data_IF_670691926775
#
_entry.id   IF_670691926775
#
_cell.length_a   1.000
_cell.length_b   1.000
_cell.length_c   1.000
_cell.angle_alpha   90.00
_cell.angle_beta   90.00
_cell.angle_gamma   90.00
#
_symmetry.space_group_name_H-M   'P 1'
#
loop_
_entity.id
_entity.type
_entity.pdbx_description
1 polymer ?
#
# COMPACT_ATOMS: atom_id res chain seq x y z
N UNK A 1 -16.68 -7.46 2.70
CA UNK A 1 -16.44 -6.32 2.56
C UNK A 1 -15.19 -5.90 1.25
N UNK A 2 -16.06 -4.70 0.68
CA UNK A 2 -14.46 -4.62 -0.96
C UNK A 2 -13.35 -3.65 0.18
N UNK A 3 -12.14 -4.12 -0.07
CA UNK A 3 -11.07 -3.51 1.16
C UNK A 3 -10.28 -2.30 -0.25
N UNK A 4 -10.86 -2.00 -1.75
CA UNK A 4 -10.48 -1.69 -2.69
C UNK A 4 -10.80 0.26 -2.51
N UNK A 5 -9.97 0.73 -3.31
CA UNK A 5 -10.03 2.60 -2.83
C UNK A 5 -11.15 2.35 -4.50
N UNK A 6 -12.20 2.66 -5.32
CA UNK A 6 -13.22 2.94 -6.39
C UNK A 6 -11.93 3.48 -7.12
N UNK A 7 -11.00 3.17 -8.11
CA UNK A 7 -10.08 4.16 -9.34
C UNK A 7 -11.42 4.91 -9.85
N UNK A 8 -11.19 6.10 -9.60
CA UNK A 8 -11.97 7.28 -9.94
C UNK A 8 -10.80 7.96 -11.33
N UNK A 9 -10.77 6.99 -12.14
CA UNK A 9 -10.30 8.35 -13.56
C UNK A 9 -10.70 9.36 -13.99
N UNK A 10 -9.44 10.27 -14.12
CA UNK A 10 -9.82 11.47 -14.61
C UNK A 10 -10.65 12.47 -13.22
N UNK A 11 -10.62 12.03 -11.72
CA UNK A 11 -11.18 11.94 -10.76
C UNK A 11 -10.44 12.56 -9.22
N UNK A 12 -11.21 12.34 -7.95
CA UNK A 12 -10.24 12.36 -7.10
C UNK A 12 -9.72 10.91 -6.72
N UNK A 13 -8.42 11.00 -6.59
CA UNK A 13 -8.06 9.73 -6.09
C UNK A 13 -6.60 9.68 -5.13
N UNK A 14 -6.44 9.03 -4.32
CA UNK A 14 -5.21 9.25 -3.58
C UNK A 14 -4.05 9.03 -4.44
N UNK A 15 -2.46 10.10 -3.76
CA UNK A 15 -1.90 10.39 -4.35
C UNK A 15 0.11 9.90 -3.52
N UNK A 16 0.67 9.36 -4.35
CA UNK A 16 2.37 9.40 -3.40
C UNK A 16 3.11 10.03 -4.58
N UNK A 17 3.35 10.88 -4.21
CA UNK A 17 4.37 11.64 -4.97
C UNK A 17 4.17 12.81 -5.86
N UNK A 18 2.83 13.19 -6.36
CA UNK A 18 2.30 14.05 -6.93
C UNK A 18 2.08 13.45 -8.62
N UNK A 19 2.18 12.34 -8.39
CA UNK A 19 1.96 11.78 -9.85
C UNK A 19 0.45 12.20 -10.52
N UNK A 20 1.07 11.91 -11.88
CA UNK A 20 -0.27 12.17 -13.04
C UNK A 20 -1.40 11.57 -12.72
N UNK A 21 -2.70 12.08 -12.61
CA UNK A 21 -3.82 11.60 -12.27
C UNK A 21 -4.00 10.63 -13.39
N UNK A 22 -4.89 8.92 -12.83
CA UNK A 22 -5.18 8.02 -13.89
C UNK A 22 -6.21 8.76 -14.87
N UNK A 23 -5.62 8.51 -16.01
CA UNK A 23 -6.49 9.15 -17.24
C UNK A 23 -7.67 7.72 -17.58
N UNK A 24 -8.54 8.43 -18.18
CA UNK A 24 -9.73 7.01 -18.82
C UNK A 24 -10.35 8.02 -20.40
N UNK A 25 -9.74 7.38 -21.19
CA UNK A 25 -10.42 7.99 -22.72
C UNK A 25 -10.91 7.30 -23.34
N UNK A 26 -11.86 7.49 -24.53
CA UNK A 26 -11.87 6.70 -25.76
C UNK A 26 -10.49 6.18 -26.49
N UNK A 27 -10.72 5.25 -27.16
CA UNK A 27 -9.77 5.11 -28.04
C UNK A 27 -9.93 6.05 -29.49
N UNK A 28 -8.75 6.49 -29.47
CA UNK A 28 -9.06 7.13 -31.03
C UNK A 28 -8.44 6.75 -32.10
N UNK A 29 -8.79 6.19 -33.13
CA UNK A 29 -8.23 5.74 -34.18
C UNK A 29 -8.35 6.92 -35.53
N UNK A 30 -7.45 7.57 -35.97
CA UNK A 30 -7.94 7.99 -36.93
C UNK A 30 -8.33 9.72 -36.61
N UNK A 31 -9.51 9.95 -37.09
CA UNK A 31 -10.18 11.03 -36.81
C UNK A 31 -11.35 10.58 -35.51
N UNK A 32 -11.59 9.24 -35.83
CA UNK A 32 -12.81 8.46 -34.61
C UNK A 32 -12.34 8.30 -33.57
N UNK A 33 -13.63 8.84 -32.52
CA UNK A 33 -13.77 8.68 -31.09
C UNK A 33 -14.25 7.18 -31.03
N UNK A 34 -14.03 5.99 -30.08
CA UNK A 34 -14.70 4.97 -30.09
C UNK A 34 -15.47 4.88 -28.33
N UNK A 35 -16.50 6.05 -28.80
CA UNK A 35 -17.46 6.18 -27.82
C UNK A 35 -19.15 6.33 -28.28
N UNK A 36 -20.17 5.87 -27.33
CA UNK A 36 -21.60 5.74 -27.77
C UNK A 36 -21.82 7.31 -27.74
N UNK A 37 -21.34 8.09 -27.06
CA UNK A 37 -21.84 9.05 -26.74
C UNK A 37 -21.28 10.07 -27.87
N UNK A 38 -19.89 9.84 -28.93
CA UNK A 38 -19.43 10.20 -29.76
C UNK A 38 -19.63 9.84 -31.44
N UNK A 39 -20.90 9.13 -31.20
CA UNK A 39 -21.48 8.18 -32.52
C UNK A 39 -21.00 6.47 -32.86
N UNK A 40 -19.90 6.19 -32.06
CA UNK A 40 -19.80 4.87 -32.30
C UNK A 40 -20.40 3.90 -31.48
N UNK A 41 -20.62 2.67 -32.06
CA UNK A 41 -21.50 1.68 -31.98
C UNK A 41 -21.14 0.68 -30.34
N UNK A 42 -20.22 1.19 -29.88
CA UNK A 42 -19.75 0.90 -28.46
C UNK A 42 -19.00 1.67 -28.14
N UNK A 43 -18.23 1.41 -26.65
CA UNK A 43 -17.02 2.12 -25.63
C UNK A 43 -16.45 1.63 -25.67
N UNK A 44 -14.84 2.08 -26.52
CA UNK A 44 -13.45 1.25 -26.10
C UNK A 44 -12.99 2.08 -25.40
N UNK A 45 -12.72 2.08 -23.88
CA UNK A 45 -11.99 2.86 -23.25
C UNK A 45 -10.49 2.23 -23.03
N UNK A 46 -9.48 3.83 -22.99
CA UNK A 46 -8.28 3.42 -23.10
C UNK A 46 -7.65 3.84 -21.26
N UNK A 47 -6.46 3.53 -20.76
CA UNK A 47 -6.52 3.59 -19.43
C UNK A 47 -5.31 3.86 -19.35
N UNK A 48 -4.61 5.17 -18.32
CA UNK A 48 -3.42 4.85 -18.14
C UNK A 48 -2.99 5.56 -16.71
N UNK A 49 -2.31 5.00 -16.11
CA UNK A 49 -2.47 4.68 -14.39
C UNK A 49 -0.84 5.01 -13.67
N UNK A 50 -0.70 5.60 -12.91
CA UNK A 50 0.69 4.97 -11.86
C UNK A 50 0.35 3.83 -10.71
N UNK A 51 0.50 2.20 -10.64
CA UNK A 51 -0.19 1.39 -10.35
C UNK A 51 0.36 1.45 -9.13
N UNK A 52 1.59 2.11 -8.38
CA UNK A 52 1.66 2.06 -7.08
C UNK A 52 1.22 3.14 -6.53
N UNK A 53 1.13 4.75 -6.89
CA UNK A 53 1.59 5.66 -6.64
C UNK A 53 -0.41 6.51 -6.59
N UNK A 54 -1.28 5.76 -7.01
CA UNK A 54 -2.73 6.28 -7.28
C UNK A 54 -3.84 5.94 -6.86
N UNK A 55 -3.72 4.16 -6.18
CA UNK A 55 -4.46 3.59 -5.49
C UNK A 55 -4.63 2.50 -4.82
N UNK A 56 -5.65 1.53 -4.50
CA UNK A 56 -5.02 0.15 -3.96
C UNK A 56 -4.33 -0.83 -5.13
N UNK A 57 -3.07 -1.42 -4.67
CA UNK A 57 -2.48 -2.51 -5.64
C UNK A 57 -1.67 -3.77 -4.75
N UNK A 58 -0.73 -4.34 -5.25
CA UNK A 58 0.00 -5.31 -4.91
C UNK A 58 1.01 -5.42 -5.22
N UNK A 59 2.06 -5.60 -4.52
CA UNK A 59 3.60 -5.56 -4.63
C UNK A 59 3.66 -7.52 -4.56
N UNK A 60 5.42 -7.64 -5.23
CA UNK A 60 6.04 -8.71 -4.73
C UNK A 60 7.19 -8.35 -4.71
N UNK A 61 7.98 -9.29 -4.67
CA UNK A 61 9.33 -8.76 -4.39
C UNK A 61 10.07 -8.53 -5.44
N UNK A 62 9.60 -8.56 -6.87
CA UNK A 62 9.99 -8.01 -8.30
C UNK A 62 9.88 -6.48 -8.37
N UNK A 63 9.46 -6.09 -7.35
CA UNK A 63 9.44 -4.86 -7.09
C UNK A 63 10.92 -3.99 -6.80
N UNK A 64 11.39 -5.30 -6.42
CA UNK A 64 13.15 -4.45 -5.86
C UNK A 64 14.24 -5.43 -6.85
N UNK A 65 13.78 -6.13 -7.69
CA UNK A 65 14.43 -7.21 -8.36
C UNK A 65 14.42 -6.55 -10.41
N UNK A 66 15.63 -6.71 -10.47
CA UNK A 66 15.99 -6.30 -12.01
C UNK A 66 14.85 -7.08 -12.91
N UNK A 67 14.82 -8.22 -12.50
CA UNK A 67 13.83 -9.10 -13.26
C UNK A 67 12.66 -9.03 -12.64
N UNK A 68 11.24 -8.29 -12.82
CA UNK A 68 10.16 -8.43 -12.29
C UNK A 68 9.59 -9.79 -12.17
N UNK A 69 8.74 -10.46 -11.31
CA UNK A 69 7.71 -11.30 -11.16
C UNK A 69 6.44 -11.14 -11.39
N UNK A 70 5.72 -11.95 -12.02
CA UNK A 70 3.88 -11.84 -12.45
C UNK A 70 3.83 -12.44 -11.12
N UNK A 71 2.66 -11.26 -10.81
CA UNK A 71 2.09 -11.46 -9.07
C UNK A 71 0.94 -12.45 -9.89
N UNK A 72 0.44 -12.34 -11.03
CA UNK A 72 -0.52 -13.40 -11.33
C UNK A 72 -0.09 -14.66 -11.28
N UNK A 73 1.18 -15.34 -11.46
CA UNK A 73 1.43 -16.45 -11.43
C UNK A 73 1.94 -16.38 -10.18
N UNK A 74 2.48 -15.80 -9.23
CA UNK A 74 2.18 -15.79 -7.93
C UNK A 74 1.45 -16.12 -6.77
N UNK A 75 0.33 -15.39 -6.73
CA UNK A 75 -0.65 -15.62 -6.23
C UNK A 75 -1.70 -16.90 -5.91
N UNK A 76 -1.05 -17.73 -5.87
CA UNK A 76 -2.33 -19.10 -6.58
C UNK A 76 -3.43 -19.51 -5.26
N UNK A 77 -3.57 -19.12 -4.08
CA UNK A 77 -4.36 -19.03 -3.12
C UNK A 77 -5.52 -17.98 -3.21
N UNK A 78 -6.93 -18.99 -3.76
CA UNK A 78 -7.71 -17.59 -3.62
C UNK A 78 -8.53 -17.13 -2.37
N UNK A 79 -8.41 -17.91 -1.09
CA UNK A 79 -8.45 -17.44 -0.11
C UNK A 79 -7.54 -17.83 1.39
N UNK A 80 -7.14 -16.96 1.78
CA UNK A 80 -6.51 -16.85 3.12
C UNK A 80 -7.16 -16.20 4.36
N UNK A 81 -6.41 -17.22 4.95
CA UNK A 81 -6.83 -16.89 6.65
C UNK A 81 -6.14 -15.50 6.97
N UNK A 82 -7.51 -14.63 8.04
CA UNK A 82 -6.59 -13.02 7.89
C UNK A 82 -7.49 -12.71 9.17
N UNK A 83 -6.00 -11.85 9.75
CA UNK A 83 -6.45 -11.32 10.97
C UNK A 83 -5.82 -9.82 10.49
N UNK A 84 -7.38 -9.02 11.19
CA UNK A 84 -7.32 -7.20 10.90
C UNK A 84 -7.26 -6.69 12.63
N UNK A 85 -5.69 -6.16 12.55
CA UNK A 85 -5.64 -5.46 13.48
C UNK A 85 -5.82 -4.00 13.47
N UNK A 86 -6.03 -3.16 14.46
CA UNK A 86 -6.15 -1.87 14.40
C UNK A 86 -5.16 -1.11 15.33
N UNK A 87 -3.74 -0.04 14.58
CA UNK A 87 -3.00 0.01 15.24
C UNK A 87 -3.11 2.48 15.26
N UNK A 88 -3.08 2.55 16.19
CA UNK A 88 -2.67 4.06 16.40
C UNK A 88 -1.27 4.47 16.04
N UNK A 89 -0.70 4.85 15.25
CA UNK A 89 0.71 5.12 14.75
C UNK A 89 1.38 6.38 15.98
N UNK A 90 2.31 6.45 16.68
CA UNK A 90 2.63 6.89 17.48
C UNK A 90 3.94 7.80 17.28
N UNK A 91 4.44 8.85 17.60
CA UNK A 91 5.93 9.62 17.26
C UNK A 91 7.17 8.71 17.65
N UNK A 92 7.93 9.01 16.36
CA UNK A 92 9.15 8.00 16.73
C UNK A 92 9.68 7.98 17.95
N UNK A 93 10.06 9.49 18.36
CA UNK A 93 10.62 10.26 20.17
C UNK A 93 10.41 8.91 20.94
N UNK A 94 8.85 8.73 20.78
CA UNK A 94 7.45 7.67 22.29
C UNK A 94 8.03 6.42 22.18
N UNK A 95 9.18 5.80 21.18
CA UNK A 95 9.81 4.49 21.10
C UNK A 95 11.24 4.20 20.78
N UNK A 96 11.91 3.32 21.58
CA UNK A 96 13.23 2.93 21.28
C UNK A 96 13.19 2.05 20.52
N UNK A 97 12.43 1.81 19.18
CA UNK A 97 12.44 1.05 18.11
C UNK A 97 13.51 1.56 16.84
N UNK A 98 13.75 1.12 16.07
CA UNK A 98 15.18 1.73 14.80
C UNK A 98 14.46 1.73 13.88
N UNK A 99 15.07 2.40 12.51
CA UNK A 99 15.00 2.29 11.57
C UNK A 99 16.35 2.62 10.87
N UNK A 100 16.34 2.13 9.51
CA UNK A 100 17.77 2.32 8.86
C UNK A 100 18.31 3.29 8.14
N UNK A 101 17.51 4.19 8.52
CA UNK A 101 18.04 5.50 7.73
C UNK A 101 17.67 6.77 8.93
N UNK A 102 18.31 8.15 8.73
CA UNK A 102 18.14 9.23 9.85
C UNK A 102 16.30 9.36 9.59
N UNK A 103 15.75 9.42 10.62
CA UNK A 103 14.12 9.88 10.70
C UNK A 103 14.11 11.17 11.82
N UNK A 104 13.24 12.15 11.42
CA UNK A 104 12.82 12.76 12.71
C UNK A 104 11.73 12.33 13.81
N UNK A 105 12.02 12.87 15.12
CA UNK A 105 11.93 12.66 16.51
C UNK A 105 9.89 12.63 15.85
N UNK A 106 9.76 13.67 15.47
CA UNK A 106 8.29 13.80 15.29
C UNK A 106 7.49 12.99 14.20
N UNK A 107 7.88 12.07 13.60
CA UNK A 107 7.55 11.41 12.61
C UNK A 107 6.46 10.37 13.30
N UNK A 108 5.48 10.17 12.08
CA UNK A 108 5.15 9.24 12.40
C UNK A 108 5.06 7.70 12.48
N UNK A 109 4.88 6.71 13.21
CA UNK A 109 5.53 5.30 12.66
C UNK A 109 4.64 4.36 13.78
N UNK A 110 4.67 3.38 13.52
CA UNK A 110 3.34 2.00 13.87
C UNK A 110 5.11 0.80 14.10
N UNK A 111 4.92 0.58 15.24
CA UNK A 111 5.67 0.02 16.28
C UNK A 111 5.90 -1.87 16.59
N UNK A 112 6.60 -2.53 16.54
CA UNK A 112 6.72 -3.90 16.49
C UNK A 112 5.62 -3.96 18.25
N UNK A 113 5.92 -3.16 19.35
CA UNK A 113 5.18 -3.07 20.25
C UNK A 113 3.35 -2.85 20.17
N UNK A 114 3.10 -1.87 19.45
CA UNK A 114 1.32 -1.21 19.36
C UNK A 114 0.83 -2.48 17.97
N UNK A 115 2.32 -3.62 17.33
CA UNK A 115 1.24 -4.75 16.64
C UNK A 115 1.08 -5.68 17.62
N UNK A 116 2.18 -6.31 18.12
CA UNK A 116 2.30 -7.45 19.04
C UNK A 116 0.90 -7.56 19.87
N UNK A 117 0.66 -6.17 20.98
CA UNK A 117 -0.18 -6.13 21.45
C UNK A 117 -1.79 -6.00 20.68
N UNK A 118 -1.95 -5.76 19.29
CA UNK A 118 -3.14 -6.33 19.15
C UNK A 118 -3.52 -7.60 18.68
N UNK A 119 -2.13 -8.08 17.64
CA UNK A 119 -2.14 -9.61 17.09
C UNK A 119 -1.61 -10.79 18.36
N UNK A 120 -1.74 -10.46 19.11
CA UNK A 120 -1.20 -12.10 20.13
C UNK A 120 -2.58 -12.48 20.30
N UNK A 121 -4.14 -11.87 20.48
CA UNK A 121 -4.89 -12.62 20.43
C UNK A 121 -5.60 -13.75 19.17
N UNK A 122 -4.28 -13.46 17.96
CA UNK A 122 -5.01 -13.92 16.88
C UNK A 122 -3.69 -14.74 16.62
N UNK A 123 -2.46 -14.77 17.55
CA UNK A 123 -1.65 -16.11 17.64
C UNK A 123 -2.18 -17.22 17.09
N UNK A 124 -3.15 -18.01 17.79
CA UNK A 124 -3.53 -19.28 17.94
C UNK A 124 -4.19 -19.87 16.98
N UNK A 125 -5.03 -18.86 15.75
CA UNK A 125 -5.62 -19.01 14.59
C UNK A 125 -4.64 -19.03 13.68
N UNK A 126 -3.21 -18.78 13.64
CA UNK A 126 -1.93 -19.04 12.54
C UNK A 126 -2.26 -18.50 11.20
N UNK A 127 -3.06 -16.98 11.14
CA UNK A 127 -3.10 -16.17 10.03
C UNK A 127 -1.97 -16.29 9.06
N UNK A 128 -2.67 -16.37 7.91
CA UNK A 128 -1.58 -15.87 6.18
C UNK A 128 -1.09 -14.95 6.28
N UNK A 129 -2.21 -13.83 6.63
CA UNK A 129 -2.38 -12.57 5.91
C UNK A 129 -2.54 -11.60 6.98
N UNK A 130 -2.02 -10.91 7.41
CA UNK A 130 -2.03 -9.58 8.71
C UNK A 130 -2.77 -8.26 7.47
N UNK A 131 -3.87 -7.54 7.98
CA UNK A 131 -4.21 -6.39 7.60
C UNK A 131 -4.42 -5.65 8.87
N UNK A 132 -3.38 -4.25 8.67
CA UNK A 132 -3.57 -2.93 9.50
C UNK A 132 -3.86 -2.31 9.09
N UNK A 133 -5.01 -1.64 9.98
CA UNK A 133 -5.83 -0.42 9.81
C UNK A 133 -4.99 0.49 10.94
N UNK A 134 -4.87 1.42 10.12
CA UNK A 134 -3.86 2.44 10.96
C UNK A 134 -5.35 3.81 11.11
N UNK A 135 -5.10 4.44 12.52
CA UNK A 135 -5.94 5.59 12.89
C UNK A 135 -5.29 7.25 12.84
N UNK A 136 -6.05 8.28 13.00
CA UNK A 136 -7.32 7.80 12.16
C UNK A 136 -7.95 7.11 10.70
N UNK A 137 -8.84 6.80 10.59
CA UNK A 137 -9.29 6.29 9.31
C UNK A 137 -10.56 6.26 8.80
N UNK A 138 -10.52 7.46 8.20
CA UNK A 138 -11.26 8.87 7.75
C UNK A 138 -11.67 8.53 6.14
N UNK A 139 -13.03 8.57 5.85
CA UNK A 139 -13.27 8.21 4.32
C UNK A 139 -12.22 9.46 3.56
N UNK A 140 -12.01 10.49 3.80
CA UNK A 140 -11.07 11.20 2.74
C UNK A 140 -9.57 10.51 3.12
N UNK A 141 -9.42 9.79 3.71
CA UNK A 141 -7.95 8.83 3.54
C UNK A 141 -7.83 8.18 2.05
N UNK A 142 -9.03 8.26 1.51
CA UNK A 142 -9.15 7.50 0.08
C UNK A 142 -8.36 8.71 -0.91
N UNK A 143 -8.42 9.90 -0.41
CA UNK A 143 -8.33 10.99 -1.89
C UNK A 143 -7.20 11.75 -1.29
N UNK A 144 -5.95 11.53 0.12
CA UNK A 144 -4.95 12.06 0.56
C UNK A 144 -4.10 12.57 -0.83
N UNK A 145 -3.14 13.48 -0.67
CA UNK A 145 -2.09 13.99 -1.23
C UNK A 145 -1.01 13.42 -0.34
N UNK A 146 -0.13 12.13 -0.01
CA UNK A 146 0.34 11.63 0.77
C UNK A 146 1.58 12.78 0.86
N UNK A 147 2.23 14.16 0.08
CA UNK A 147 3.44 14.79 -0.17
C UNK A 147 2.97 16.17 0.60
N UNK A 148 1.72 16.18 1.17
CA UNK A 148 0.88 17.21 2.22
C UNK A 148 0.45 16.73 3.16
N UNK A 149 0.42 15.55 3.31
CA UNK A 149 -0.18 14.82 4.57
C UNK A 149 0.68 13.58 4.46
N UNK A 150 1.89 13.38 5.05
CA UNK A 150 2.74 12.29 5.21
C UNK A 150 2.11 11.06 5.80
N UNK A 151 2.15 10.00 5.21
CA UNK A 151 1.91 8.89 6.04
C UNK A 151 2.92 8.03 7.36
N UNK A 152 1.97 7.72 8.26
CA UNK A 152 2.82 6.80 9.24
C UNK A 152 3.79 5.55 8.18
N UNK A 153 4.54 5.35 8.56
CA UNK A 153 5.37 3.68 8.26
C UNK A 153 5.43 3.36 9.04
N UNK A 154 6.15 2.18 9.44
CA UNK A 154 7.17 0.91 10.01
C UNK A 154 8.19 1.58 10.94
N UNK A 155 8.56 1.09 11.46
CA UNK A 155 9.61 0.74 12.23
C UNK A 155 10.37 -0.61 11.89
N UNK A 156 11.79 -0.94 11.45
CA UNK A 156 12.59 -2.14 11.18
C UNK A 156 12.10 -2.92 12.11
N UNK A 157 12.26 -2.91 13.53
CA UNK A 157 11.13 -4.14 14.56
C UNK A 157 10.02 -4.65 14.49
N UNK A 158 9.34 -3.59 13.60
CA UNK A 158 7.73 -3.65 13.24
C UNK A 158 7.88 -4.98 11.95
N UNK A 159 8.47 -4.94 11.13
CA UNK A 159 8.44 -5.86 9.74
C UNK A 159 9.56 -6.44 10.21
N UNK A 160 9.97 -6.73 11.19
CA UNK A 160 11.16 -8.28 12.06
C UNK A 160 9.87 -8.85 12.33
N UNK A 161 8.95 -8.03 13.04
CA UNK A 161 8.00 -9.26 14.10
C UNK A 161 7.45 -9.68 13.27
N UNK A 162 6.70 -8.93 12.33
CA UNK A 162 5.95 -9.27 11.31
C UNK A 162 6.29 -10.52 10.05
N UNK A 163 7.72 -10.60 9.80
CA UNK A 163 8.11 -11.77 9.08
C UNK A 163 8.31 -12.39 10.08
N UNK A 164 8.74 -12.62 11.47
CA UNK A 164 9.11 -13.63 12.55
C UNK A 164 7.28 -13.91 13.05
N UNK A 165 6.50 -13.80 12.66
CA UNK A 165 4.79 -14.23 12.73
C UNK A 165 4.32 -15.09 11.81
N UNK A 166 5.64 -15.12 10.98
CA UNK A 166 5.22 -15.95 9.48
C UNK A 166 4.14 -15.38 9.06
N UNK A 167 3.79 -14.32 8.70
CA UNK A 167 2.37 -13.50 7.73
C UNK A 167 3.52 -13.43 6.17
N UNK A 168 2.49 -14.29 5.43
CA UNK A 168 3.05 -14.24 3.84
C UNK A 168 2.42 -12.96 3.06
N UNK A 169 1.01 -12.60 3.89
CA UNK A 169 0.63 -11.30 3.01
C UNK A 169 0.38 -10.14 4.43
N UNK A 170 1.13 -8.91 4.00
CA UNK A 170 1.05 -7.66 4.72
C UNK A 170 -0.38 -6.87 4.04
N UNK A 171 -1.31 -6.22 4.62
CA UNK A 171 -2.38 -5.33 3.71
C UNK A 171 -1.69 -4.21 4.62
N UNK A 172 -1.64 -2.89 4.37
CA UNK A 172 -1.90 -1.78 5.05
C UNK A 172 -2.90 -0.59 4.30
N UNK A 173 -3.24 0.58 5.21
CA UNK A 173 -4.19 1.25 4.25
C UNK A 173 -3.30 2.69 4.48
N UNK A 174 -2.25 2.44 4.05
CA UNK A 174 -0.79 3.67 3.80
C UNK A 174 0.19 3.08 2.36
N UNK A 175 0.42 3.75 2.02
CA UNK A 175 1.13 4.08 0.34
C UNK A 175 2.37 3.44 0.51
N UNK A 176 3.07 2.98 1.65
CA UNK A 176 3.97 2.57 1.47
C UNK A 176 4.18 1.60 3.25
N UNK A 177 5.13 0.54 3.16
CA UNK A 177 5.67 0.54 4.90
C UNK A 177 7.12 1.07 4.95
N UNK A 178 7.51 1.71 4.26
CA UNK A 178 8.61 2.42 4.05
C UNK A 178 8.67 3.85 3.95
N UNK A 179 9.07 4.55 5.18
CA UNK A 179 9.07 5.82 4.85
C UNK A 179 9.18 6.97 3.84
N UNK A 180 8.28 7.41 3.31
CA UNK A 180 8.40 8.09 1.67
C UNK A 180 10.18 8.62 1.41
N UNK A 181 11.06 9.10 1.94
CA UNK A 181 12.16 9.62 2.04
C UNK A 181 12.64 8.41 2.49
N UNK A 182 13.11 7.65 2.18
CA UNK A 182 14.24 6.69 2.71
C UNK A 182 15.64 6.12 2.16
N UNK A 183 16.22 7.36 1.39
CA UNK A 183 17.63 7.25 0.95
C UNK A 183 16.95 6.35 -0.64
N UNK A 184 16.09 5.54 -0.75
CA UNK A 184 15.90 4.71 -1.90
C UNK A 184 15.93 3.35 -1.49
N UNK A 185 16.38 2.70 0.05
CA UNK A 185 17.01 1.68 0.33
C UNK A 185 15.42 0.81 0.29
N UNK A 186 14.41 1.14 0.60
CA UNK A 186 13.24 0.17 0.90
C UNK A 186 13.78 -0.66 1.72
N UNK A 187 14.11 -0.51 2.68
CA UNK A 187 14.70 -1.45 4.15
C UNK A 187 13.27 -2.18 4.75
N UNK A 188 12.12 -1.74 4.82
CA UNK A 188 10.72 -2.49 5.70
C UNK A 188 10.56 -3.34 4.29
N UNK A 189 10.46 -3.33 3.17
CA UNK A 189 10.34 -3.98 1.86
C UNK A 189 11.15 -5.07 1.94
N UNK A 190 12.92 -5.01 1.76
CA UNK A 190 13.63 -6.22 2.00
C UNK A 190 13.14 -6.62 3.15
N UNK A 191 13.21 -6.46 4.68
CA UNK A 191 13.12 -7.09 5.58
C UNK A 191 11.33 -7.99 5.83
N UNK A 192 10.64 -7.55 5.40
CA UNK A 192 9.42 -8.49 4.96
C UNK A 192 9.65 -9.46 3.93
N UNK A 193 10.52 -9.29 3.18
CA UNK A 193 10.56 -10.20 2.29
C UNK A 193 11.56 -11.12 2.78
N UNK A 194 12.59 -10.88 3.72
CA UNK A 194 13.84 -11.68 3.97
C UNK A 194 15.14 -11.49 3.58
N UNK A 195 14.95 -10.23 3.19
CA UNK A 195 16.76 -9.79 2.90
C UNK A 195 17.20 -9.08 3.89
#
# INVERSE_FOLDING_TARGET
VDLSIPYNFNGKQPNLYDVEKGKLSPLKTGSDLWSVSDGASCNVPEISMNIHCSGTHTESVGHLLENSSDIGSMLKDGILPTALITVLPESFQSTDEDYHCIINEDESVITATSIKLQFDKWKILYPQTLIIRTLPNNEEKQFLQFNESPPPFFTNSALKLIYELGINHLIVDIPSVDRMSDDGILGNHRIFWGD
#
